data_IF_042462304471
#
_entry.id   IF_042462304471
#
_cell.length_a   1.000
_cell.length_b   1.000
_cell.length_c   1.000
_cell.angle_alpha   90.00
_cell.angle_beta   90.00
_cell.angle_gamma   90.00
#
_symmetry.space_group_name_H-M   'P 1'
#
loop_
_entity.id
_entity.type
_entity.pdbx_description
1 polymer ?
#
# COMPACT_ATOMS: atom_id res chain seq x y z
N UNK A 1 71.77 10.98 12.05
CA UNK A 1 70.75 11.40 12.21
C UNK A 1 69.36 10.91 11.10
N UNK A 2 68.50 10.28 11.63
CA UNK A 2 67.69 9.36 10.69
C UNK A 2 66.23 10.35 10.74
N UNK A 3 66.04 10.36 9.90
CA UNK A 3 64.58 11.42 9.83
C UNK A 3 63.43 10.09 9.17
N UNK A 4 62.68 9.75 10.07
CA UNK A 4 61.38 8.60 9.72
C UNK A 4 60.48 9.05 9.43
N UNK A 5 60.06 9.54 7.69
CA UNK A 5 58.85 9.52 6.97
C UNK A 5 57.95 8.85 7.32
N UNK A 6 56.94 9.74 8.25
CA UNK A 6 55.45 9.09 8.85
C UNK A 6 54.31 9.20 7.63
N UNK A 7 54.53 8.22 6.74
CA UNK A 7 53.39 7.72 5.42
C UNK A 7 52.15 8.11 6.25
N UNK A 8 51.16 9.16 5.84
CA UNK A 8 50.02 9.27 6.10
C UNK A 8 49.17 8.36 5.16
N UNK A 9 48.89 7.41 5.87
CA UNK A 9 48.16 6.26 4.80
C UNK A 9 46.43 6.73 4.52
N UNK A 10 46.02 7.73 3.44
CA UNK A 10 45.14 7.92 3.04
C UNK A 10 44.09 6.77 2.80
N UNK A 11 43.26 6.51 3.91
CA UNK A 11 42.20 5.42 4.02
C UNK A 11 40.93 6.66 3.24
N UNK A 12 40.77 6.61 1.79
CA UNK A 12 39.35 6.40 1.15
C UNK A 12 38.36 6.62 2.13
N UNK A 13 37.38 7.59 2.32
CA UNK A 13 36.24 6.97 3.07
C UNK A 13 35.21 5.94 2.03
N UNK A 14 34.39 4.84 2.62
CA UNK A 14 33.43 4.28 1.86
C UNK A 14 33.39 4.68 1.26
N UNK A 15 32.57 5.07 -0.13
CA UNK A 15 31.46 5.36 -1.21
C UNK A 15 30.68 5.49 -0.74
N UNK A 16 29.52 5.61 -0.19
CA UNK A 16 28.29 5.27 0.03
C UNK A 16 27.35 5.63 -1.13
N UNK A 17 27.19 4.76 -1.87
CA UNK A 17 26.29 5.11 -3.20
C UNK A 17 24.73 4.68 -2.83
N UNK A 18 23.99 6.15 -2.90
CA UNK A 18 22.88 5.86 -2.47
C UNK A 18 21.86 4.67 -3.22
N UNK A 19 21.00 4.28 -2.37
CA UNK A 19 20.43 3.47 -3.30
C UNK A 19 19.02 3.79 -3.52
N UNK A 20 18.70 3.75 -5.21
CA UNK A 20 17.58 4.25 -5.86
C UNK A 20 16.99 3.15 -6.79
N UNK A 21 16.61 2.11 -5.95
CA UNK A 21 16.10 0.53 -6.03
C UNK A 21 14.26 0.66 -5.20
N UNK A 22 13.03 1.06 -6.12
CA UNK A 22 11.88 0.96 -5.40
C UNK A 22 12.02 0.07 -5.11
N UNK A 23 10.99 -0.26 -3.63
CA UNK A 23 10.85 -1.62 -3.07
C UNK A 23 9.35 -2.10 -4.25
N UNK A 24 9.18 -3.25 -3.59
CA UNK A 24 8.16 -4.20 -4.48
C UNK A 24 7.06 -4.45 -3.96
N UNK A 25 6.01 -4.41 -3.99
CA UNK A 25 4.81 -5.12 -3.33
C UNK A 25 4.31 -5.84 -4.44
N UNK A 26 3.76 -7.26 -3.29
CA UNK A 26 3.19 -8.62 -4.18
C UNK A 26 1.68 -8.50 -3.00
N UNK A 27 0.79 -7.94 -3.49
CA UNK A 27 -0.73 -8.37 -3.32
C UNK A 27 -1.14 -9.74 -3.33
N UNK A 28 -1.47 -10.33 -2.49
CA UNK A 28 -2.08 -12.09 -2.85
C UNK A 28 -3.52 -12.12 -2.36
N UNK A 29 -3.75 -11.07 -1.39
CA UNK A 29 -5.49 -10.82 -1.52
C UNK A 29 -5.73 -9.45 -0.80
N UNK A 30 -6.77 -8.90 -1.68
CA UNK A 30 -7.96 -9.56 -2.19
C UNK A 30 -6.53 -9.75 -3.74
N UNK A 31 -7.67 -10.60 -4.65
CA UNK A 31 -7.18 -10.99 -5.70
C UNK A 31 -7.70 -10.07 -6.67
N UNK A 32 -7.32 -9.53 -7.97
CA UNK A 32 -7.78 -8.63 -8.66
C UNK A 32 -9.47 -9.41 -9.50
N UNK A 33 -10.31 -8.45 -9.64
CA UNK A 33 -11.73 -8.67 -10.03
C UNK A 33 -12.49 -9.48 -9.30
N UNK A 34 -12.21 -9.61 -7.84
CA UNK A 34 -13.01 -10.56 -6.51
C UNK A 34 -13.87 -9.67 -6.32
N UNK A 35 -15.34 -10.34 -5.89
CA UNK A 35 -16.37 -10.03 -5.52
C UNK A 35 -16.59 -10.03 -3.76
N UNK A 36 -17.29 -9.18 -3.48
CA UNK A 36 -17.62 -8.53 -2.05
C UNK A 36 -18.79 -8.53 -1.75
N UNK A 37 -20.11 -8.55 -1.08
CA UNK A 37 -20.99 -8.03 -0.49
C UNK A 37 -20.92 -6.93 0.45
N UNK A 38 -21.82 -6.05 1.18
CA UNK A 38 -22.03 -5.15 2.03
C UNK A 38 -22.15 -6.26 3.17
N UNK A 39 -21.39 -5.47 4.31
CA UNK A 39 -21.34 -6.46 5.52
C UNK A 39 -20.21 -7.09 5.98
N UNK A 40 -19.82 -7.75 4.44
CA UNK A 40 -18.22 -8.32 3.79
C UNK A 40 -16.61 -7.56 4.70
N UNK A 41 -15.76 -9.01 5.02
CA UNK A 41 -14.38 -8.19 5.34
C UNK A 41 -13.71 -8.15 3.68
N UNK A 42 -12.58 -7.75 4.12
CA UNK A 42 -11.60 -7.43 2.82
C UNK A 42 -10.73 -8.44 3.46
N UNK A 43 -10.35 -9.60 3.33
CA UNK A 43 -8.72 -10.19 3.64
C UNK A 43 -7.69 -9.29 3.03
N UNK A 44 -6.91 -8.22 3.35
CA UNK A 44 -5.30 -8.20 2.71
C UNK A 44 -4.41 -9.01 3.43
N UNK A 45 -3.62 -9.33 2.17
CA UNK A 45 -2.28 -9.64 2.32
C UNK A 45 -1.41 -9.68 1.31
N UNK A 46 -0.66 -9.04 1.75
CA UNK A 46 0.82 -8.44 0.61
C UNK A 46 2.20 -8.79 1.50
N UNK A 47 3.21 -9.16 0.55
CA UNK A 47 4.59 -9.24 0.73
C UNK A 47 5.14 -8.29 -0.13
N UNK A 48 5.65 -7.20 0.86
CA UNK A 48 6.96 -6.11 0.80
C UNK A 48 8.18 -6.82 0.95
N UNK A 49 9.37 -5.69 -0.26
CA UNK A 49 10.62 -6.06 -0.46
C UNK A 49 11.18 -5.16 -1.18
N UNK A 50 12.61 -5.22 -0.44
CA UNK A 50 13.37 -4.00 -0.80
C UNK A 50 14.82 -4.66 -0.70
N UNK A 51 16.11 -4.44 -1.71
CA UNK A 51 17.21 -4.70 -1.61
C UNK A 51 18.02 -4.20 -0.41
N UNK A 52 17.47 -3.01 0.12
CA UNK A 52 18.02 -2.31 1.47
C UNK A 52 17.19 -2.17 2.77
N UNK A 53 16.15 -1.67 2.78
CA UNK A 53 15.42 -1.48 4.01
C UNK A 53 13.98 -1.26 3.85
N UNK A 54 13.40 -1.78 3.57
CA UNK A 54 11.85 -0.99 4.00
C UNK A 54 11.56 0.30 4.84
N UNK A 55 10.76 1.22 4.86
CA UNK A 55 10.18 2.19 5.62
C UNK A 55 8.55 2.45 6.52
N UNK A 56 7.90 2.09 5.34
CA UNK A 56 6.66 1.69 5.84
C UNK A 56 5.42 1.82 4.62
N UNK A 57 3.88 1.45 4.62
CA UNK A 57 3.05 1.51 3.46
C UNK A 57 1.77 1.91 4.34
N UNK A 58 1.02 2.52 3.29
CA UNK A 58 -0.35 3.15 3.25
C UNK A 58 -1.27 1.95 2.50
N UNK A 59 -2.62 2.17 2.86
CA UNK A 59 -3.37 1.64 2.01
C UNK A 59 -5.14 2.69 1.96
N UNK A 60 -5.57 2.63 0.69
CA UNK A 60 -6.70 3.51 0.32
C UNK A 60 -7.42 2.59 -0.84
N UNK A 61 -8.78 2.46 -0.11
CA UNK A 61 -9.37 1.75 -0.83
C UNK A 61 -10.74 2.97 -1.44
N UNK A 62 -11.27 3.04 -2.44
CA UNK A 62 -12.06 3.78 -2.97
C UNK A 62 -12.49 3.29 -4.00
N UNK A 63 -13.98 4.11 -4.36
CA UNK A 63 -14.83 3.74 -5.82
C UNK A 63 -14.06 4.47 -6.96
N UNK A 64 -14.14 3.29 -8.01
CA UNK A 64 -14.16 3.70 -9.48
C UNK A 64 -14.97 4.67 -9.93
N UNK A 65 -14.66 6.09 -10.21
CA UNK A 65 -15.35 6.82 -10.63
C UNK A 65 -15.50 6.62 -12.54
N UNK A 66 -16.46 6.00 -12.70
CA UNK A 66 -16.61 5.57 -14.37
C UNK A 66 -17.66 6.93 -14.21
N UNK A 67 -17.20 8.47 -14.97
CA UNK A 67 -17.53 9.16 -15.45
C UNK A 67 -19.64 9.20 -16.26
N UNK A 68 -20.36 9.65 -15.06
CA UNK A 68 -21.93 9.28 -14.71
C UNK A 68 -22.45 10.24 -13.95
N UNK A 69 -23.65 10.68 -14.57
CA UNK A 69 -24.63 11.74 -13.26
C UNK A 69 -25.05 10.60 -12.17
N UNK A 70 -24.71 11.38 -11.05
CA UNK A 70 -25.28 10.27 -10.37
C UNK A 70 -26.82 10.71 -9.49
N UNK A 71 -27.95 9.68 -10.04
CA UNK A 71 -29.33 10.22 -9.52
C UNK A 71 -29.49 9.76 -8.35
N UNK A 72 -30.32 10.63 -7.68
CA UNK A 72 -30.96 10.21 -6.58
C UNK A 72 -31.36 9.04 -5.69
N UNK A 73 -31.47 8.01 -5.21
CA UNK A 73 -31.91 6.77 -4.58
C UNK A 73 -32.05 7.10 -3.37
N UNK A 74 -32.94 6.73 -3.27
CA UNK A 74 -33.51 6.15 -1.68
C UNK A 74 -33.70 4.68 -1.45
N UNK A 75 -33.35 4.12 -0.47
CA UNK A 75 -32.26 4.58 0.43
C UNK A 75 -31.02 5.38 -0.75
N UNK A 76 -30.41 6.20 0.35
CA UNK A 76 -28.72 7.06 -0.24
C UNK A 76 -28.01 5.76 -0.26
N UNK A 77 -27.27 6.23 -1.73
CA UNK A 77 -25.74 5.45 -2.11
C UNK A 77 -24.93 5.97 -1.38
N UNK A 78 -24.08 5.10 -0.61
CA UNK A 78 -22.76 5.73 -0.42
C UNK A 78 -21.27 4.82 -0.86
N UNK A 79 -20.60 5.59 -1.14
CA UNK A 79 -19.05 4.58 -1.49
C UNK A 79 -18.84 4.05 -0.41
N UNK A 80 -18.38 3.21 -0.38
CA UNK A 80 -17.38 2.19 0.72
C UNK A 80 -15.70 3.22 0.46
N UNK A 81 -15.42 3.73 1.77
CA UNK A 81 -14.25 4.13 1.68
C UNK A 81 -13.20 3.22 2.26
N UNK A 82 -12.03 3.25 2.93
CA UNK A 82 -11.15 2.69 3.23
C UNK A 82 -9.86 3.36 3.41
N UNK A 83 -8.97 3.67 4.75
CA UNK A 83 -8.11 4.31 4.68
C UNK A 83 -7.23 3.58 6.01
N UNK A 84 -6.05 3.08 5.41
CA UNK A 84 -5.28 2.22 6.52
C UNK A 84 -3.55 3.80 6.83
N UNK A 85 -3.47 4.60 7.65
CA UNK A 85 -2.60 5.50 7.63
C UNK A 85 -1.39 4.86 7.53
N UNK A 86 -0.50 5.41 7.30
CA UNK A 86 1.37 5.02 6.73
C UNK A 86 1.82 4.23 8.21
N UNK A 87 1.99 2.79 8.32
CA UNK A 87 2.27 1.76 8.88
C UNK A 87 4.05 1.73 8.41
N UNK A 88 4.84 1.47 9.47
CA UNK A 88 6.45 1.12 9.85
C UNK A 88 6.33 -0.58 9.29
N UNK A 89 7.20 -0.20 8.09
CA UNK A 89 7.75 -1.48 7.86
C UNK A 89 9.43 -1.71 8.51
N UNK A 90 9.79 -2.87 8.56
CA UNK A 90 11.20 -3.52 8.69
C UNK A 90 11.96 -4.29 7.74
N UNK A 91 12.94 -4.26 8.07
CA UNK A 91 14.00 -5.12 7.73
C UNK A 91 14.03 -5.22 5.69
N UNK A 92 14.72 -6.23 5.11
CA UNK A 92 14.47 -6.30 3.45
C UNK A 92 13.09 -6.83 3.19
N UNK A 93 12.08 -7.45 3.82
CA UNK A 93 11.33 -8.23 3.39
C UNK A 93 10.33 -8.49 4.45
N UNK A 94 9.18 -8.14 4.44
CA UNK A 94 7.69 -8.27 5.41
C UNK A 94 6.26 -8.44 4.94
N UNK A 95 5.75 -9.50 5.17
CA UNK A 95 4.20 -10.08 5.32
C UNK A 95 3.66 -9.03 6.08
N UNK A 96 2.39 -8.76 5.31
CA UNK A 96 1.44 -7.71 6.41
C UNK A 96 -0.03 -9.01 6.03
N UNK A 97 -0.71 -8.68 7.00
CA UNK A 97 -1.94 -9.46 6.99
C UNK A 97 -3.37 -8.85 7.38
N UNK A 98 -3.73 -7.99 7.04
CA UNK A 98 -5.44 -7.63 7.69
C UNK A 98 -6.51 -8.28 7.66
N UNK A 99 -7.57 -8.23 8.47
CA UNK A 99 -9.11 -8.55 8.40
C UNK A 99 -10.27 -8.21 8.85
N UNK A 100 -9.82 -6.48 9.21
CA UNK A 100 -10.17 -5.21 10.06
C UNK A 100 -11.19 -4.42 9.11
N UNK A 101 -10.66 -4.64 7.26
CA UNK A 101 -11.16 -4.11 6.53
C UNK A 101 -12.84 -4.67 5.76
N UNK A 102 -13.49 -4.00 6.90
CA UNK A 102 -14.92 -4.18 6.48
C UNK A 102 -15.83 -3.10 5.85
N UNK A 103 -16.15 -3.78 4.77
CA UNK A 103 -17.60 -3.33 4.42
C UNK A 103 -18.79 -2.62 4.83
N UNK A 104 -19.04 -1.82 5.24
CA UNK A 104 -20.37 -1.36 6.02
C UNK A 104 -21.44 -2.53 5.26
N UNK A 105 -22.54 -2.77 6.15
CA UNK A 105 -23.70 -3.51 5.87
C UNK A 105 -24.54 -2.66 5.27
N UNK A 106 -25.35 -2.64 4.56
CA UNK A 106 -26.33 -2.11 3.83
C UNK A 106 -27.27 -1.94 5.41
N UNK A 107 -28.21 -0.38 5.26
CA UNK A 107 -29.42 -0.42 5.94
C UNK A 107 -30.51 -0.05 5.32
N UNK A 108 -31.72 -0.01 6.19
CA UNK A 108 -32.79 0.88 5.72
C UNK A 108 -32.82 1.93 4.52
N UNK A 109 -31.74 2.76 5.48
CA UNK A 109 -31.57 4.06 4.74
C UNK A 109 -30.41 4.59 3.94
N UNK A 110 -29.60 3.82 4.03
CA UNK A 110 -28.43 3.41 3.20
C UNK A 110 -27.64 2.13 3.35
N UNK A 111 -27.58 2.17 1.62
CA UNK A 111 -26.47 1.19 1.05
C UNK A 111 -25.51 1.37 0.80
N UNK A 112 -24.30 0.55 0.47
CA UNK A 112 -22.82 0.64 0.08
C UNK A 112 -23.43 0.65 -1.49
N UNK A 113 -22.81 1.73 -2.19
CA UNK A 113 -22.56 1.95 -3.80
C UNK A 113 -21.87 0.48 -4.12
N UNK A 114 -22.89 -0.10 -5.15
CA UNK A 114 -22.17 -1.19 -6.33
C UNK A 114 -21.16 -0.73 -6.77
N UNK A 115 -20.56 -1.92 -7.51
CA UNK A 115 -19.77 -1.60 -8.48
C UNK A 115 -18.19 -1.87 -8.26
N UNK A 116 -17.72 -1.17 -8.93
CA UNK A 116 -15.96 -1.45 -9.19
C UNK A 116 -15.02 -0.55 -8.03
N UNK A 117 -14.07 -0.91 -7.45
CA UNK A 117 -13.05 -0.01 -6.40
C UNK A 117 -11.84 -0.55 -6.87
N UNK A 118 -11.00 0.30 -6.68
CA UNK A 118 -9.33 0.31 -6.87
C UNK A 118 -8.96 0.50 -5.07
N UNK A 119 -8.31 -0.64 -4.86
CA UNK A 119 -7.49 -1.28 -3.90
C UNK A 119 -5.74 -0.89 -4.05
N UNK A 120 -5.38 0.48 -3.44
CA UNK A 120 -4.27 0.68 -3.86
C UNK A 120 -3.39 0.64 -2.45
N UNK A 121 -1.90 0.10 -2.89
CA UNK A 121 -1.32 -0.02 -1.73
C UNK A 121 -0.31 0.93 -2.30
N UNK A 122 0.45 1.51 -1.26
CA UNK A 122 2.03 2.35 -1.52
C UNK A 122 2.85 1.40 -0.48
N UNK A 123 4.08 1.59 -0.73
CA UNK A 123 4.90 1.22 0.07
C UNK A 123 6.55 2.40 -0.44
N UNK A 124 7.28 2.31 0.81
CA UNK A 124 8.19 3.94 0.55
C UNK A 124 8.94 2.62 1.28
N UNK A 125 10.62 3.04 0.84
CA UNK A 125 12.10 2.24 1.76
C UNK A 125 12.50 3.14 2.71
N UNK A 126 13.29 3.13 3.29
CA UNK A 126 14.47 3.59 4.29
C UNK A 126 15.27 5.10 3.08
N UNK A 127 15.41 4.81 1.73
CA UNK A 127 16.15 5.75 1.02
C UNK A 127 14.87 6.48 0.42
N UNK A 128 13.72 6.62 1.00
CA UNK A 128 12.53 7.22 0.25
C UNK A 128 12.45 6.98 -1.46
N UNK A 129 12.64 5.96 -1.63
CA UNK A 129 12.11 5.29 -3.28
C UNK A 129 10.99 5.10 -3.06
N UNK A 130 9.71 5.57 -3.45
CA UNK A 130 8.41 4.92 -3.26
C UNK A 130 7.89 3.79 -4.55
N UNK A 131 6.92 3.15 -4.13
CA UNK A 131 6.12 2.02 -5.29
C UNK A 131 4.62 2.31 -5.00
N UNK A 132 3.73 2.06 -5.78
CA UNK A 132 2.57 2.00 -6.09
C UNK A 132 1.82 0.95 -6.48
N UNK A 133 0.60 -0.07 -5.94
CA UNK A 133 0.20 -1.46 -6.75
C UNK A 133 -1.47 -1.05 -6.79
N UNK A 134 -1.88 -1.14 -7.44
CA UNK A 134 -3.25 -0.79 -7.38
C UNK A 134 -4.06 -2.18 -8.09
N UNK A 135 -4.52 -2.81 -7.31
CA UNK A 135 -5.95 -4.18 -7.98
C UNK A 135 -7.27 -3.34 -7.56
N UNK A 136 -8.28 -3.63 -8.93
CA UNK A 136 -9.72 -3.60 -8.99
C UNK A 136 -10.41 -4.53 -8.13
N UNK A 137 -11.62 -4.69 -7.53
CA UNK A 137 -12.57 -5.62 -7.19
C UNK A 137 -13.91 -5.08 -7.14
N UNK A 138 -14.72 -5.97 -7.19
CA UNK A 138 -16.19 -5.40 -7.42
C UNK A 138 -17.32 -5.57 -5.74
N UNK A 139 -17.85 -5.12 -5.49
CA UNK A 139 -18.87 -4.82 -4.79
C UNK A 139 -20.51 -4.95 -5.09
N UNK A 140 -21.19 -6.13 -4.88
CA UNK A 140 -22.15 -6.46 -5.66
C UNK A 140 -23.12 -6.47 -4.35
#
# INVERSE_FOLDING_TARGET
MIITGCSKGGGSAPVVVPDTTKPTISITSPTAGQSFVAGNAISFQATFADNVALQSYDIAVSKKVLGGFMLKVVPTSVPFSYIKSTTALSGKSQTISLSDIIIPANTATTIVTTGVYNFKVNCVDSSNNANSTTIEFNIN
#
